data_IF_978308682246
#
_entry.id   IF_978308682246
#
_cell.length_a   1.000
_cell.length_b   1.000
_cell.length_c   1.000
_cell.angle_alpha   90.00
_cell.angle_beta   90.00
_cell.angle_gamma   90.00
#
_symmetry.space_group_name_H-M   'P 1'
#
loop_
_entity.id
_entity.type
_entity.pdbx_description
1 polymer ?
#
# COMPACT_ATOMS: atom_id res chain seq x y z
N UNK A 1 30.16 36.29 -32.21
CA UNK A 1 30.94 36.43 -32.77
C UNK A 1 32.16 37.51 -32.52
N UNK A 2 31.60 38.36 -31.82
CA UNK A 2 32.30 39.74 -31.58
C UNK A 2 33.38 39.60 -29.84
N UNK A 3 32.87 37.87 -29.31
CA UNK A 3 33.67 37.88 -28.26
C UNK A 3 34.48 36.48 -27.80
N UNK A 4 34.35 36.27 -28.52
CA UNK A 4 34.86 34.09 -28.89
C UNK A 4 36.56 33.92 -28.41
N UNK A 5 36.96 35.02 -28.99
CA UNK A 5 38.44 35.03 -28.79
C UNK A 5 38.68 35.82 -27.33
N UNK A 6 38.46 36.44 -26.64
CA UNK A 6 37.97 36.91 -25.34
C UNK A 6 37.81 35.81 -24.42
N UNK A 7 36.57 35.46 -24.96
CA UNK A 7 36.18 33.99 -23.80
C UNK A 7 37.18 32.84 -23.82
N UNK A 8 37.55 32.61 -25.24
CA UNK A 8 38.76 31.56 -25.35
C UNK A 8 39.87 31.72 -24.49
N UNK A 9 40.41 32.96 -24.93
CA UNK A 9 41.60 33.45 -23.79
C UNK A 9 41.44 33.53 -22.35
N UNK A 10 40.35 33.87 -21.83
CA UNK A 10 39.78 33.99 -20.06
C UNK A 10 39.21 32.79 -19.53
N UNK A 11 38.66 32.20 -20.27
CA UNK A 11 38.25 31.09 -19.99
C UNK A 11 37.09 30.81 -19.36
N UNK A 12 36.50 32.30 -19.26
CA UNK A 12 34.96 32.40 -18.89
C UNK A 12 34.74 33.78 -19.51
N UNK A 13 33.31 33.77 -19.17
CA UNK A 13 32.35 34.83 -20.39
C UNK A 13 32.73 36.17 -19.25
N UNK A 14 33.34 37.33 -20.03
CA UNK A 14 33.74 38.39 -19.69
C UNK A 14 32.12 39.07 -19.10
N UNK A 15 30.87 38.82 -18.61
CA UNK A 15 29.69 39.84 -18.06
C UNK A 15 29.85 38.48 -17.00
N UNK A 16 30.12 37.39 -17.14
CA UNK A 16 29.07 36.74 -15.80
C UNK A 16 30.36 36.80 -14.81
N UNK A 17 31.54 36.83 -15.13
CA UNK A 17 32.16 37.61 -14.00
C UNK A 17 32.33 38.64 -13.51
N UNK A 18 31.56 39.68 -14.22
CA UNK A 18 31.32 40.88 -13.32
C UNK A 18 30.02 40.79 -12.61
N UNK A 19 28.48 40.23 -13.43
CA UNK A 19 27.84 39.76 -12.47
C UNK A 19 28.07 39.00 -10.98
N UNK A 20 28.87 37.73 -11.25
CA UNK A 20 29.13 37.25 -10.09
C UNK A 20 29.75 38.24 -8.80
N UNK A 21 30.90 39.10 -9.32
CA UNK A 21 31.79 40.16 -8.38
C UNK A 21 30.21 41.09 -8.01
N UNK A 22 29.26 41.12 -8.67
CA UNK A 22 28.33 42.20 -8.41
C UNK A 22 27.63 41.57 -7.43
N UNK A 23 27.32 40.41 -7.49
CA UNK A 23 26.49 39.46 -6.59
C UNK A 23 27.23 39.16 -5.42
N UNK A 24 28.46 39.05 -5.30
CA UNK A 24 29.14 39.02 -4.14
C UNK A 24 29.29 40.18 -3.17
N UNK A 25 29.51 41.28 -3.81
CA UNK A 25 29.48 42.44 -3.12
C UNK A 25 28.68 42.89 -2.70
N UNK A 26 27.51 42.76 -3.31
CA UNK A 26 25.93 42.97 -2.82
C UNK A 26 25.51 42.57 -1.43
N UNK A 27 25.91 41.21 -1.49
CA UNK A 27 25.89 39.99 -0.57
C UNK A 27 26.50 40.75 0.99
N UNK A 28 27.65 40.94 0.44
CA UNK A 28 28.60 41.77 1.72
C UNK A 28 28.03 42.95 2.53
N UNK A 29 27.61 43.69 1.60
CA UNK A 29 27.02 44.80 1.83
C UNK A 29 25.96 44.53 2.34
N UNK A 30 25.15 43.85 2.39
CA UNK A 30 23.75 43.37 3.50
C UNK A 30 24.00 42.50 4.37
N UNK A 31 24.96 41.97 4.77
CA UNK A 31 25.50 41.52 5.52
C UNK A 31 25.98 42.45 6.25
N UNK A 32 26.60 43.41 5.93
CA UNK A 32 27.12 44.64 6.68
C UNK A 32 25.69 45.75 7.03
N UNK A 33 24.34 45.67 6.55
CA UNK A 33 23.66 46.60 7.13
C UNK A 33 22.66 45.79 7.86
N UNK A 34 22.35 44.32 7.63
CA UNK A 34 22.16 43.33 8.70
C UNK A 34 22.78 43.87 10.35
N UNK A 35 24.30 43.86 10.00
CA UNK A 35 24.82 43.74 11.68
C UNK A 35 24.76 45.21 12.23
N UNK A 36 24.27 46.48 11.47
CA UNK A 36 23.92 47.63 11.51
C UNK A 36 22.73 47.79 12.58
N UNK A 37 21.53 46.99 11.57
CA UNK A 37 20.49 46.80 12.09
C UNK A 37 20.48 45.81 13.50
N UNK A 38 21.13 45.75 13.92
CA UNK A 38 20.75 45.15 15.24
C UNK A 38 21.11 45.92 16.33
N UNK A 39 22.10 47.45 15.97
CA UNK A 39 21.83 48.61 16.70
C UNK A 39 21.09 49.70 16.67
N UNK A 40 20.56 49.78 15.54
CA UNK A 40 19.51 50.42 15.43
C UNK A 40 19.09 50.57 14.05
N UNK A 41 17.61 49.77 14.36
CA UNK A 41 16.41 49.40 13.10
C UNK A 41 16.50 50.78 11.83
N UNK A 42 16.03 51.61 12.95
CA UNK A 42 15.90 53.19 11.91
C UNK A 42 16.76 53.81 11.10
N UNK A 43 18.10 53.71 11.57
CA UNK A 43 19.04 53.97 10.97
C UNK A 43 19.47 53.19 9.96
N UNK A 44 19.52 52.00 10.44
CA UNK A 44 20.00 50.95 9.38
C UNK A 44 19.11 51.04 8.17
N UNK A 45 17.65 51.17 7.80
CA UNK A 45 16.77 50.91 6.95
C UNK A 45 16.88 52.26 5.61
N UNK A 46 16.95 53.14 6.70
CA UNK A 46 17.05 54.34 5.84
C UNK A 46 18.94 54.44 5.08
N UNK A 47 20.06 53.86 5.67
CA UNK A 47 21.38 53.64 5.16
C UNK A 47 21.38 52.76 4.10
N UNK A 48 20.78 51.39 4.67
CA UNK A 48 20.76 50.72 3.70
C UNK A 48 20.10 50.89 1.58
N UNK A 49 19.11 51.77 1.89
CA UNK A 49 18.85 52.10 0.28
C UNK A 49 19.98 53.01 0.28
N UNK A 50 20.49 53.86 0.62
CA UNK A 50 21.08 54.98 -0.23
C UNK A 50 22.55 54.05 -0.73
N UNK A 51 23.12 52.99 -0.01
CA UNK A 51 24.01 52.16 0.15
C UNK A 51 24.45 51.84 -1.27
N UNK A 52 23.21 51.13 -1.25
CA UNK A 52 22.66 50.22 -2.56
C UNK A 52 22.58 50.70 -3.28
N UNK A 53 21.43 51.65 -3.59
CA UNK A 53 21.50 52.27 -4.93
C UNK A 53 22.54 53.20 -5.35
N UNK A 54 23.73 53.66 -4.39
CA UNK A 54 25.17 54.38 -4.59
C UNK A 54 25.86 53.29 -5.18
N UNK A 55 26.12 52.06 -4.79
CA UNK A 55 26.49 51.13 -5.18
C UNK A 55 26.02 50.76 -6.37
N UNK A 56 25.09 50.31 -6.70
CA UNK A 56 24.83 49.87 -8.52
C UNK A 56 24.78 50.51 -9.00
N UNK A 57 24.77 52.18 -8.74
CA UNK A 57 25.47 53.13 -9.95
C UNK A 57 26.69 53.09 -10.40
N UNK A 58 27.71 53.23 -9.13
CA UNK A 58 29.06 53.32 -9.50
C UNK A 58 29.39 51.73 -10.03
N UNK A 59 28.72 50.57 -9.83
CA UNK A 59 29.17 49.53 -10.07
C UNK A 59 28.68 49.07 -11.59
N UNK A 60 27.80 49.95 -12.02
CA UNK A 60 27.38 49.98 -13.38
C UNK A 60 27.99 50.36 -14.46
N UNK A 61 28.90 51.49 -13.90
CA UNK A 61 29.73 52.43 -14.36
C UNK A 61 31.54 51.32 -14.28
N UNK A 62 31.71 50.96 -13.24
CA UNK A 62 32.50 50.17 -12.92
C UNK A 62 32.64 49.03 -13.99
N UNK A 63 31.52 48.34 -14.06
CA UNK A 63 31.15 46.70 -14.99
C UNK A 63 31.31 47.23 -16.67
N UNK A 64 30.93 48.70 -17.07
CA UNK A 64 31.02 48.77 -18.56
C UNK A 64 32.66 49.61 -18.80
N UNK A 65 33.19 50.36 -17.60
CA UNK A 65 34.77 50.08 -17.85
C UNK A 65 35.61 48.60 -18.01
N UNK A 66 34.91 47.99 -17.11
CA UNK A 66 35.80 46.52 -17.07
C UNK A 66 35.43 46.12 -18.15
N UNK A 67 33.89 46.04 -19.13
CA UNK A 67 34.25 45.37 -20.33
C UNK A 67 34.73 45.79 -21.71
N UNK A 68 34.83 46.89 -21.70
CA UNK A 68 35.36 47.67 -22.15
C UNK A 68 36.95 47.84 -22.44
N UNK A 69 37.22 48.37 -21.33
CA UNK A 69 38.59 48.43 -21.25
C UNK A 69 39.90 47.10 -20.91
N UNK A 70 39.08 46.52 -20.03
CA UNK A 70 40.34 45.39 -19.23
C UNK A 70 39.78 44.20 -20.16
N UNK A 71 38.46 43.96 -20.07
CA UNK A 71 38.25 42.54 -20.57
C UNK A 71 38.13 42.04 -22.24
N UNK A 72 38.31 43.28 -22.59
CA UNK A 72 37.87 43.37 -24.30
C UNK A 72 39.36 43.83 -25.18
N UNK A 73 39.80 42.75 -26.37
CA UNK A 73 40.77 43.27 -26.68
C UNK A 73 40.85 44.49 -27.67
N UNK A 74 41.98 45.12 -28.14
CA UNK A 74 42.13 46.29 -29.10
C UNK A 74 41.66 45.52 -30.06
N UNK A 75 40.91 46.12 -30.99
CA UNK A 75 40.32 45.84 -32.53
C UNK A 75 41.91 45.33 -33.40
N UNK A 76 43.43 46.06 -33.07
CA UNK A 76 44.51 45.24 -34.01
C UNK A 76 44.94 43.97 -33.04
N UNK A 77 44.47 43.63 -31.91
CA UNK A 77 44.53 42.11 -31.32
C UNK A 77 44.40 41.30 -31.87
N UNK A 78 44.75 40.07 -32.36
CA UNK A 78 44.46 38.39 -32.74
C UNK A 78 44.79 37.60 -31.58
N UNK A 79 44.39 37.18 -31.21
CA UNK A 79 44.98 35.45 -30.39
C UNK A 79 45.87 34.88 -31.52
N UNK A 80 46.57 34.58 -30.78
CA UNK A 80 47.98 33.67 -31.44
C UNK A 80 47.72 32.52 -31.10
N UNK A 81 46.85 31.50 -31.52
CA UNK A 81 46.63 30.56 -31.33
C UNK A 81 48.02 29.54 -30.83
N UNK A 82 48.31 28.23 -30.02
CA UNK A 82 49.87 27.99 -30.29
C UNK A 82 49.00 26.55 -30.91
N UNK A 83 50.06 26.28 -31.90
CA UNK A 83 49.77 25.10 -32.78
C UNK A 83 49.84 23.48 -32.52
N UNK A 84 49.72 23.99 -31.00
CA UNK A 84 49.52 22.52 -30.21
C UNK A 84 48.07 22.07 -29.88
N UNK A 85 47.28 23.16 -29.85
CA UNK A 85 45.59 22.46 -29.59
C UNK A 85 45.35 21.80 -31.21
N UNK A 86 45.87 20.47 -30.47
CA UNK A 86 44.42 19.60 -31.78
C UNK A 86 43.32 19.96 -31.61
N UNK A 87 42.80 20.50 -32.28
CA UNK A 87 41.03 20.42 -33.08
C UNK A 87 40.85 18.93 -32.14
N UNK A 88 40.81 18.55 -31.12
CA UNK A 88 39.77 17.37 -31.18
C UNK A 88 38.65 17.52 -31.71
N UNK A 89 38.29 17.15 -32.75
CA UNK A 89 36.88 17.16 -33.59
C UNK A 89 36.33 16.03 -32.56
N UNK A 90 36.16 15.97 -30.92
CA UNK A 90 35.47 15.74 -30.81
C UNK A 90 34.09 15.25 -31.55
N UNK A 91 32.80 14.50 -32.09
CA UNK A 91 32.23 14.16 -32.72
C UNK A 91 30.75 14.56 -31.84
N UNK A 92 30.89 15.83 -30.90
CA UNK A 92 29.58 15.98 -30.52
C UNK A 92 28.32 16.30 -31.02
N UNK A 93 27.95 15.62 -32.10
CA UNK A 93 27.03 15.33 -32.62
C UNK A 93 27.09 14.18 -32.53
N UNK A 94 27.56 12.68 -32.57
CA UNK A 94 27.43 11.96 -31.74
C UNK A 94 27.27 11.35 -30.56
N UNK A 95 27.97 12.29 -29.55
CA UNK A 95 27.75 12.19 -27.89
C UNK A 95 26.29 12.97 -27.95
N UNK A 96 25.67 13.72 -28.67
CA UNK A 96 24.12 14.51 -28.51
C UNK A 96 23.37 12.92 -28.65
N UNK A 97 23.69 12.43 -29.60
CA UNK A 97 22.98 11.12 -30.17
C UNK A 97 23.03 10.45 -29.79
N UNK A 98 23.57 9.88 -28.81
CA UNK A 98 24.23 8.81 -28.00
C UNK A 98 23.41 9.15 -26.57
N UNK A 99 23.84 10.26 -25.82
CA UNK A 99 22.98 10.75 -24.74
C UNK A 99 21.32 10.97 -25.38
N UNK A 100 20.67 11.35 -26.16
CA UNK A 100 19.48 11.04 -26.54
C UNK A 100 19.01 9.50 -26.63
N UNK A 101 20.09 8.69 -27.12
CA UNK A 101 19.09 7.39 -26.68
C UNK A 101 19.16 7.19 -25.46
N UNK A 102 20.47 7.45 -25.01
CA UNK A 102 20.22 6.77 -23.11
C UNK A 102 19.00 7.50 -22.47
N UNK A 103 18.60 8.76 -22.73
CA UNK A 103 17.44 9.15 -21.99
C UNK A 103 16.03 8.62 -22.56
N UNK A 104 16.12 8.32 -23.96
CA UNK A 104 15.07 7.61 -24.58
C UNK A 104 14.82 5.92 -23.75
N UNK A 105 15.74 5.17 -23.27
CA UNK A 105 15.96 3.91 -22.92
C UNK A 105 15.54 4.28 -21.41
N UNK A 106 16.47 5.39 -20.72
CA UNK A 106 15.52 5.28 -19.40
C UNK A 106 13.95 5.55 -19.24
N UNK A 107 13.24 6.90 -20.38
CA UNK A 107 12.19 6.86 -20.46
C UNK A 107 11.33 5.38 -20.33
N UNK A 108 11.93 4.99 -21.40
CA UNK A 108 11.50 3.27 -21.65
C UNK A 108 11.16 2.79 -20.86
N UNK A 109 12.40 2.22 -19.92
CA UNK A 109 12.58 1.25 -18.80
C UNK A 109 11.96 1.93 -17.53
N UNK A 110 11.63 2.86 -17.44
CA UNK A 110 10.69 3.99 -16.15
C UNK A 110 8.90 3.31 -16.53
N UNK A 111 9.03 3.68 -18.09
CA UNK A 111 6.99 3.08 -18.20
C UNK A 111 7.52 1.60 -18.30
N UNK A 112 8.17 0.98 -18.53
CA UNK A 112 7.82 -0.45 -18.32
C UNK A 112 7.98 -1.10 -16.76
N UNK A 113 8.75 -0.58 -16.04
CA UNK A 113 8.99 -0.75 -14.78
C UNK A 113 7.69 -0.31 -14.00
N UNK A 114 6.41 0.57 -14.33
CA UNK A 114 5.11 1.09 -14.00
C UNK A 114 4.34 -0.13 -14.16
N UNK A 115 4.55 -0.26 -15.63
CA UNK A 115 3.64 -1.82 -15.99
C UNK A 115 3.87 -2.69 -15.45
N UNK A 116 4.85 -3.03 -14.87
CA UNK A 116 4.77 -4.63 -14.53
C UNK A 116 4.68 -4.21 -12.90
N UNK A 117 4.54 -3.01 -12.37
CA UNK A 117 4.48 -3.40 -10.92
C UNK A 117 2.72 -3.04 -10.71
N UNK A 118 1.72 -2.53 -11.67
CA UNK A 118 0.31 -2.67 -12.02
C UNK A 118 0.14 -4.18 -12.08
N UNK A 119 0.70 -4.85 -12.78
CA UNK A 119 0.95 -6.38 -13.41
C UNK A 119 0.67 -7.08 -12.06
N UNK A 120 1.92 -6.67 -11.04
CA UNK A 120 1.89 -7.77 -9.96
C UNK A 120 0.94 -7.55 -9.21
N UNK A 121 0.57 -5.93 -9.02
CA UNK A 121 -0.71 -6.08 -8.26
C UNK A 121 -1.87 -6.16 -8.47
N UNK A 122 -2.32 -6.38 -9.94
CA UNK A 122 -3.28 -7.43 -10.17
C UNK A 122 -3.37 -8.73 -9.61
N UNK A 123 -2.18 -9.70 -10.42
CA UNK A 123 -1.72 -10.49 -10.05
C UNK A 123 -1.89 -11.09 -8.32
N UNK A 124 -1.01 -10.41 -7.75
CA UNK A 124 -1.87 -10.36 -5.88
C UNK A 124 -3.07 -10.53 -5.92
N UNK A 125 -3.90 -9.35 -6.29
CA UNK A 125 -5.33 -9.45 -6.30
C UNK A 125 -6.25 -10.07 -6.93
N UNK A 126 -5.69 -11.19 -7.81
CA UNK A 126 -6.14 -12.64 -8.12
C UNK A 126 -6.17 -13.56 -7.16
N UNK A 127 -4.18 -13.51 -7.02
CA UNK A 127 -4.02 -14.91 -5.59
C UNK A 127 -5.22 -14.61 -4.42
N UNK A 128 -5.29 -13.51 -3.90
CA UNK A 128 -5.92 -13.03 -3.03
C UNK A 128 -7.40 -13.79 -2.87
N UNK A 129 -8.04 -13.18 -4.01
CA UNK A 129 -9.35 -14.07 -4.75
C UNK A 129 -9.07 -15.11 -4.42
N UNK A 130 -8.09 -15.68 -4.93
CA UNK A 130 -8.62 -17.05 -5.09
C UNK A 130 -8.62 -17.51 -3.40
N UNK A 131 -7.57 -17.28 -2.85
CA UNK A 131 -7.44 -17.89 -1.76
C UNK A 131 -8.70 -17.88 -0.71
N UNK A 132 -9.91 -16.51 -0.64
CA UNK A 132 -10.51 -16.28 -0.16
C UNK A 132 -11.99 -17.93 -0.42
N UNK A 133 -11.75 -17.96 -2.10
CA UNK A 133 -12.64 -18.60 -2.46
C UNK A 133 -12.12 -19.88 -1.85
N UNK A 134 -10.78 -20.26 -2.28
CA UNK A 134 -10.60 -22.18 -1.48
C UNK A 134 -10.96 -22.13 0.32
N UNK A 135 -10.79 -21.02 0.70
CA UNK A 135 -11.24 -20.92 1.75
C UNK A 135 -12.75 -21.33 2.63
N UNK A 136 -13.26 -20.52 1.55
CA UNK A 136 -15.06 -20.83 1.34
C UNK A 136 -15.04 -21.91 0.78
N UNK A 137 -14.63 -22.84 0.21
CA UNK A 137 -14.87 -23.81 -0.32
C UNK A 137 -15.23 -24.76 0.39
N UNK A 138 -13.70 -25.13 1.52
CA UNK A 138 -14.13 -26.20 2.33
C UNK A 138 -14.89 -26.15 3.64
N UNK A 139 -16.44 -25.37 3.86
CA UNK A 139 -17.19 -25.02 4.70
C UNK A 139 -18.10 -25.62 3.47
N UNK A 140 -18.03 -24.95 2.05
CA UNK A 140 -19.09 -25.89 1.13
C UNK A 140 -19.13 -27.16 1.22
N UNK A 141 -17.84 -27.61 0.80
CA UNK A 141 -18.19 -28.90 0.49
C UNK A 141 -18.47 -30.01 1.72
N UNK A 142 -18.26 -29.51 3.18
CA UNK A 142 -18.83 -30.28 4.37
C UNK A 142 -20.45 -29.87 4.56
N UNK A 143 -20.74 -28.65 4.16
CA UNK A 143 -21.63 -28.92 3.94
C UNK A 143 -23.41 -29.81 2.98
N UNK A 144 -22.10 -30.11 1.45
CA UNK A 144 -22.88 -30.61 0.76
C UNK A 144 -22.58 -32.04 1.14
N UNK A 145 -21.91 -32.48 1.63
CA UNK A 145 -21.41 -33.57 2.59
C UNK A 145 -22.58 -34.34 3.26
N UNK A 146 -22.42 -33.33 4.63
CA UNK A 146 -23.62 -33.28 5.49
C UNK A 146 -25.52 -33.26 4.90
N UNK A 147 -25.87 -32.50 3.67
CA UNK A 147 -26.79 -32.35 2.80
C UNK A 147 -26.98 -33.73 2.17
N UNK A 148 -25.92 -34.84 1.64
CA UNK A 148 -26.06 -36.14 1.12
C UNK A 148 -26.39 -37.36 2.50
N UNK A 149 -25.41 -36.85 3.56
CA UNK A 149 -25.96 -37.46 4.91
C UNK A 149 -27.33 -37.46 4.99
N UNK A 150 -27.98 -36.33 5.51
CA UNK A 150 -29.32 -36.40 5.82
C UNK A 150 -29.92 -36.94 4.87
N UNK A 151 -29.89 -36.93 3.56
CA UNK A 151 -30.91 -37.37 2.26
C UNK A 151 -31.08 -38.88 2.87
N UNK A 152 -29.49 -38.98 2.52
CA UNK A 152 -29.40 -41.03 2.55
C UNK A 152 -30.32 -41.29 3.89
N UNK A 153 -30.11 -40.31 5.31
CA UNK A 153 -31.17 -40.87 6.34
C UNK A 153 -32.45 -40.84 6.37
N UNK A 154 -33.25 -39.78 5.56
CA UNK A 154 -34.32 -39.57 5.20
C UNK A 154 -34.76 -40.57 4.20
N UNK A 155 -34.19 -40.83 3.45
CA UNK A 155 -34.54 -41.90 2.17
C UNK A 155 -34.64 -43.38 3.07
N UNK A 156 -33.68 -43.55 3.99
CA UNK A 156 -33.95 -44.77 4.73
C UNK A 156 -34.75 -44.75 6.13
N UNK A 157 -35.74 -43.48 6.87
CA UNK A 157 -36.32 -43.31 7.62
C UNK A 157 -37.88 -44.03 6.45
N UNK A 158 -37.67 -43.12 5.10
CA UNK A 158 -39.26 -43.25 4.52
C UNK A 158 -38.93 -44.88 4.12
N UNK A 159 -37.85 -45.41 3.67
CA UNK A 159 -37.91 -46.83 3.31
C UNK A 159 -38.69 -47.56 4.39
N UNK A 160 -37.81 -47.32 5.86
CA UNK A 160 -38.60 -47.99 7.06
C UNK A 160 -39.89 -47.45 7.37
N UNK A 161 -40.42 -46.33 6.82
CA UNK A 161 -41.81 -46.47 7.20
C UNK A 161 -42.58 -46.92 6.54
N UNK A 162 -42.11 -47.02 5.29
CA UNK A 162 -42.86 -47.83 3.90
C UNK A 162 -42.66 -49.19 4.18
N UNK A 163 -41.94 -50.07 4.99
CA UNK A 163 -41.84 -51.38 5.41
C UNK A 163 -42.83 -51.64 6.29
N UNK A 164 -42.77 -50.58 7.59
CA UNK A 164 -44.02 -50.24 8.25
C UNK A 164 -45.22 -50.24 8.29
N UNK A 165 -45.40 -49.42 7.38
CA UNK A 165 -46.94 -49.54 6.49
C UNK A 165 -47.10 -50.18 6.05
N UNK A 166 -46.22 -51.52 4.96
CA UNK A 166 -46.61 -52.99 4.56
C UNK A 166 -46.75 -53.61 5.60
N UNK A 167 -46.49 -53.93 6.71
CA UNK A 167 -46.31 -54.96 7.81
C UNK A 167 -47.54 -54.48 8.30
N UNK A 168 -48.08 -53.06 8.55
CA UNK A 168 -49.27 -52.74 9.16
C UNK A 168 -50.54 -53.18 7.96
N UNK A 169 -50.23 -53.79 7.00
CA UNK A 169 -51.63 -54.62 5.94
C UNK A 169 -51.63 -55.95 6.95
N UNK A 170 -50.63 -56.60 8.08
CA UNK A 170 -51.14 -57.89 9.21
C UNK A 170 -52.42 -57.26 9.77
N UNK A 171 -53.15 -58.19 9.70
CA UNK A 171 -54.64 -58.06 10.64
C UNK A 171 -54.74 -57.06 11.50
N UNK A 172 -55.34 -56.01 11.51
CA UNK A 172 -55.79 -54.85 12.88
C UNK A 172 -55.92 -55.76 13.69
N UNK A 173 -56.84 -57.15 13.92
CA UNK A 173 -56.45 -58.15 15.19
C UNK A 173 -54.99 -58.19 16.15
N UNK A 174 -54.04 -59.01 15.11
CA UNK A 174 -52.79 -58.55 15.57
C UNK A 174 -51.98 -57.32 16.52
N UNK A 175 -52.47 -56.12 15.80
CA UNK A 175 -52.48 -55.38 16.62
C UNK A 175 -52.43 -54.84 18.08
N UNK A 176 -54.48 -54.91 17.71
CA UNK A 176 -54.76 -54.88 18.96
C UNK A 176 -54.65 -55.92 19.78
N UNK A 177 -54.41 -57.20 19.40
CA UNK A 177 -53.86 -58.10 20.40
C UNK A 177 -52.57 -57.75 21.16
N UNK A 178 -51.57 -56.78 20.32
CA UNK A 178 -50.19 -56.52 21.29
C UNK A 178 -50.30 -54.96 22.48
N UNK A 179 -51.69 -54.71 21.89
CA UNK A 179 -51.95 -53.13 23.07
C UNK A 179 -52.72 -53.81 23.74
N UNK A 180 -53.89 -54.89 23.83
CA UNK A 180 -54.18 -55.39 24.68
C UNK A 180 -53.34 -56.43 25.72
N UNK A 181 -52.49 -57.13 24.98
CA UNK A 181 -51.39 -58.01 26.34
C UNK A 181 -50.54 -56.80 26.87
N UNK A 182 -49.96 -55.55 25.93
CA UNK A 182 -49.20 -54.45 26.85
C UNK A 182 -50.12 -54.20 27.85
N UNK A 183 -51.21 -53.96 27.35
CA UNK A 183 -52.47 -53.40 28.68
C UNK A 183 -52.67 -53.85 29.90
N UNK A 184 -52.65 -55.52 29.39
CA UNK A 184 -53.12 -56.28 30.64
C UNK A 184 -51.32 -56.62 31.61
N UNK A 185 -50.51 -56.57 30.81
CA UNK A 185 -49.40 -56.62 31.65
C UNK A 185 -49.01 -55.34 32.11
N UNK A 186 -49.43 -54.21 31.96
CA UNK A 186 -48.90 -53.24 32.83
C UNK A 186 -50.50 -53.24 34.15
N UNK A 187 -51.34 -53.37 33.79
CA UNK A 187 -52.26 -53.14 34.69
C UNK A 187 -52.11 -55.18 36.00
N UNK A 188 -51.28 -55.78 35.64
CA UNK A 188 -50.83 -57.02 35.87
C UNK A 188 -49.67 -56.10 37.20
N UNK A 189 -48.81 -55.67 36.59
CA UNK A 189 -47.46 -55.37 37.25
C UNK A 189 -47.94 -54.21 38.33
N UNK A 190 -49.15 -53.20 38.02
CA UNK A 190 -49.69 -52.35 39.16
C UNK A 190 -50.53 -53.06 40.16
N UNK A 191 -51.39 -54.06 39.78
CA UNK A 191 -52.07 -54.79 40.62
C UNK A 191 -50.83 -55.34 42.07
N UNK A 192 -50.16 -56.34 41.39
CA UNK A 192 -48.59 -56.68 42.17
C UNK A 192 -48.24 -56.16 42.65
N UNK A 193 -47.82 -54.46 42.46
CA UNK A 193 -46.97 -53.72 42.95
C UNK A 193 -48.14 -53.76 44.41
N UNK A 194 -49.44 -53.09 43.88
CA UNK A 194 -50.52 -52.70 45.05
C UNK A 194 -50.72 -53.49 46.16
N UNK A 195 -50.74 -55.02 45.48
CA UNK A 195 -50.64 -56.11 46.76
C UNK A 195 -49.67 -56.21 47.62
N UNK A 196 -48.56 -56.21 46.91
CA UNK A 196 -47.26 -56.13 47.57
C UNK A 196 -47.21 -54.61 48.75
N UNK A 197 -47.38 -53.76 48.12
CA UNK A 197 -47.69 -52.36 49.02
C UNK A 197 -48.76 -52.16 50.08
N UNK A 198 -49.66 -53.33 50.09
CA UNK A 198 -50.60 -53.55 51.29
C UNK A 198 -50.46 -54.65 52.20
N UNK A 199 -49.51 -55.67 51.95
CA UNK A 199 -48.49 -56.78 53.20
C UNK A 199 -47.33 -56.28 53.51
N UNK A 200 -46.73 -54.91 53.23
CA UNK A 200 -45.70 -54.58 53.40
C UNK A 200 -46.31 -54.39 54.56
N UNK A 201 -45.05 -54.66 55.39
CA UNK A 201 -44.90 -53.83 56.84
C UNK A 201 -44.90 -52.19 56.70
N UNK A 202 -44.71 -51.89 57.64
CA UNK A 202 -44.15 -50.40 57.76
C UNK A 202 -43.10 -49.90 57.06
N UNK A 203 -41.91 -50.75 58.15
CA UNK A 203 -40.15 -50.58 57.89
C UNK A 203 -40.05 -50.67 56.53
N UNK A 204 -40.77 -51.63 55.52
CA UNK A 204 -40.51 -52.17 54.19
C UNK A 204 -40.98 -50.56 53.40
N UNK A 205 -42.16 -50.21 53.91
CA UNK A 205 -42.81 -48.83 52.94
C UNK A 205 -41.60 -47.80 53.21
N UNK A 206 -40.99 -47.54 54.74
CA UNK A 206 -39.99 -46.41 54.85
C UNK A 206 -38.89 -46.84 54.00
N UNK A 207 -38.35 -47.66 53.89
CA UNK A 207 -37.06 -48.05 53.07
C UNK A 207 -37.68 -47.63 51.88
N UNK A 208 -38.40 -47.60 50.97
CA UNK A 208 -38.93 -47.71 50.08
C UNK A 208 -39.05 -45.94 49.14
N UNK A 209 -39.21 -45.36 50.43
CA UNK A 209 -39.37 -44.32 50.02
C UNK A 209 -37.90 -42.70 50.51
N UNK A 210 -36.99 -43.84 51.50
CA UNK A 210 -35.96 -43.34 51.30
C UNK A 210 -35.12 -43.40 49.53
N UNK A 211 -35.72 -44.69 49.11
CA UNK A 211 -34.30 -44.87 47.96
C UNK A 211 -35.00 -43.79 46.71
N UNK A 212 -36.22 -43.02 46.92
CA UNK A 212 -36.78 -42.06 45.73
C UNK A 212 -36.55 -40.63 46.11
N UNK A 213 -35.57 -40.80 46.91
CA UNK A 213 -35.17 -39.00 47.39
C UNK A 213 -33.90 -38.81 47.22
N UNK A 214 -33.66 -39.37 46.02
CA UNK A 214 -32.09 -38.60 45.43
C UNK A 214 -32.20 -38.42 44.18
#
# INVERSE_FOLDING_TARGET
>A
MENEEEIEFFGFVPVTLVAELQSEIEGILRDGVEQLSFLDKRKAHRISGIVFESFRRNYFIFSNFVLRNILRFPPSFRLERKANDAVVTIDLQSITDELVNVLGEEDYYEAEVLRLKESIDIERYRLESYRSLLECSKPVNSLIESIMEAYSELENVTKLYDKMSMISGMDDEDHNALLEYREIRSSLAKKERDDLLRIASEEVLMMMNKCTEK
#
